data_IF_408409785609
#
_entry.id   IF_408409785609
#
_cell.length_a   1.000
_cell.length_b   1.000
_cell.length_c   1.000
_cell.angle_alpha   90.00
_cell.angle_beta   90.00
_cell.angle_gamma   90.00
#
_symmetry.space_group_name_H-M   'P 1'
#
loop_
_entity.id
_entity.type
_entity.pdbx_description
1 polymer ?
#
# COMPACT_ATOMS: atom_id res chain seq x y z
N UNK A 1 12.91 -4.37 19.07
CA UNK A 1 11.94 -3.47 19.85
C UNK A 1 11.76 -2.40 18.81
N UNK A 2 10.27 -2.15 18.30
CA UNK A 2 10.51 -0.86 17.17
C UNK A 2 10.43 0.35 18.17
N UNK A 3 10.81 1.39 17.62
CA UNK A 3 10.77 2.38 18.26
C UNK A 3 9.81 3.27 17.51
N UNK A 4 8.77 2.71 16.72
CA UNK A 4 8.05 3.75 15.83
C UNK A 4 7.52 5.01 16.25
N UNK A 5 7.48 6.44 15.69
CA UNK A 5 7.30 7.15 16.59
C UNK A 5 6.48 8.61 15.25
N UNK A 6 5.35 8.69 15.42
CA UNK A 6 4.19 8.91 14.88
C UNK A 6 4.50 10.49 14.54
N UNK A 7 5.19 11.04 15.16
CA UNK A 7 6.03 12.50 14.88
C UNK A 7 7.00 12.37 13.82
N UNK A 8 7.81 11.38 13.63
CA UNK A 8 8.86 11.27 12.40
C UNK A 8 7.80 10.70 11.31
N UNK A 9 6.88 9.86 11.36
CA UNK A 9 6.04 9.99 10.36
C UNK A 9 5.41 11.04 9.46
N UNK A 10 5.50 12.32 10.02
CA UNK A 10 5.08 13.17 9.13
C UNK A 10 6.46 13.64 8.01
N UNK A 11 7.36 13.43 8.21
CA UNK A 11 8.79 13.57 7.69
C UNK A 11 9.12 11.93 7.35
N UNK A 12 7.93 10.51 6.96
CA UNK A 12 8.13 9.48 6.66
C UNK A 12 9.43 9.45 5.39
N UNK A 13 9.45 9.85 4.58
CA UNK A 13 10.51 9.80 3.84
C UNK A 13 12.10 9.99 3.67
N UNK A 14 11.94 10.67 5.10
CA UNK A 14 13.71 11.43 5.54
C UNK A 14 13.82 9.98 6.39
N UNK A 15 12.59 9.58 7.41
CA UNK A 15 13.35 8.84 8.77
C UNK A 15 12.94 7.27 8.13
N UNK A 16 12.39 7.14 7.39
CA UNK A 16 11.22 5.92 7.32
C UNK A 16 10.98 5.64 5.87
N UNK A 17 12.19 5.82 5.06
CA UNK A 17 11.71 5.33 3.42
C UNK A 17 11.80 3.92 3.31
N UNK A 18 13.37 3.31 4.32
CA UNK A 18 12.98 1.87 3.81
C UNK A 18 12.69 1.18 4.06
N UNK A 19 11.94 1.47 5.30
CA UNK A 19 10.87 1.03 6.16
C UNK A 19 9.33 0.81 5.05
N UNK A 20 9.39 2.12 4.27
CA UNK A 20 7.75 2.09 3.55
C UNK A 20 7.92 1.48 2.35
N UNK A 21 9.42 1.27 1.56
CA UNK A 21 10.20 0.49 0.69
C UNK A 21 9.87 -0.87 1.01
N UNK A 22 10.49 -1.13 2.04
CA UNK A 22 9.85 -3.13 2.27
C UNK A 22 8.79 -3.00 2.47
N UNK A 23 7.59 -2.52 3.03
CA UNK A 23 6.25 -2.60 3.54
C UNK A 23 5.44 -3.04 1.92
N UNK A 24 5.58 -1.90 0.94
CA UNK A 24 5.11 -2.17 0.02
C UNK A 24 5.47 -2.92 -0.82
N UNK A 25 6.94 -3.38 -1.21
CA UNK A 25 7.80 -4.33 -1.93
C UNK A 25 6.98 -5.67 -0.70
N UNK A 26 6.44 -5.49 -0.06
CA UNK A 26 6.18 -7.13 0.88
C UNK A 26 4.71 -7.28 0.26
N UNK A 27 4.20 -6.23 0.43
CA UNK A 27 2.90 -5.94 0.10
C UNK A 27 2.97 -6.83 -1.37
N UNK A 28 3.34 -5.86 -2.69
CA UNK A 28 3.36 -6.12 -3.84
C UNK A 28 3.77 -8.13 -4.23
N UNK A 29 4.53 -8.55 -3.43
CA UNK A 29 5.30 -9.70 -3.69
C UNK A 29 3.77 -10.96 -3.11
N UNK A 30 3.26 -10.36 -2.11
CA UNK A 30 2.32 -11.33 -1.05
C UNK A 30 1.00 -11.25 -2.62
N UNK A 31 0.36 -10.29 -3.17
CA UNK A 31 -0.58 -10.15 -3.46
C UNK A 31 -0.58 -10.87 -4.86
N UNK A 32 1.19 -10.19 -5.33
CA UNK A 32 1.40 -10.76 -6.96
C UNK A 32 1.42 -12.46 -7.16
N UNK A 33 1.32 -13.33 -5.93
CA UNK A 33 1.26 -14.47 -5.78
C UNK A 33 0.24 -15.35 -5.20
N UNK A 34 -0.52 -14.42 -4.49
CA UNK A 34 -2.26 -14.77 -4.56
C UNK A 34 -3.05 -14.37 -5.79
N UNK A 35 -2.93 -13.34 -6.40
CA UNK A 35 -3.91 -12.77 -7.62
C UNK A 35 -3.15 -12.39 -8.79
N UNK A 36 -3.74 -12.32 -10.03
CA UNK A 36 -3.28 -12.15 -10.83
C UNK A 36 -2.54 -11.09 -11.63
N UNK A 37 -1.15 -11.73 -11.73
CA UNK A 37 0.26 -10.19 -11.44
C UNK A 37 -0.35 -9.37 -12.45
N UNK A 38 -0.75 -9.73 -14.07
CA UNK A 38 -1.27 -8.59 -14.52
C UNK A 38 -2.14 -7.20 -13.99
N UNK A 39 -3.29 -7.85 -12.92
CA UNK A 39 -3.57 -6.61 -12.57
C UNK A 39 -2.93 -6.08 -11.30
N UNK A 40 -1.81 -6.67 -10.83
CA UNK A 40 -1.28 -6.27 -9.19
C UNK A 40 -0.28 -5.37 -10.18
N UNK A 41 0.40 -6.08 -11.19
CA UNK A 41 1.21 -4.74 -11.66
C UNK A 41 0.53 -3.94 -12.02
N UNK A 42 -0.70 -3.83 -12.39
CA UNK A 42 -0.90 -2.58 -13.23
C UNK A 42 -1.71 -1.34 -11.81
N UNK A 43 -2.25 -2.19 -11.02
CA UNK A 43 -2.26 -1.76 -9.51
C UNK A 43 -1.31 -0.83 -9.05
N UNK A 44 -0.21 -1.10 -8.73
CA UNK A 44 1.54 -1.02 -7.84
C UNK A 44 1.56 -0.05 -9.20
N UNK A 45 1.81 -0.05 -10.70
CA UNK A 45 2.14 1.35 -11.90
C UNK A 45 1.32 2.44 -11.56
N UNK A 46 0.03 1.98 -11.35
CA UNK A 46 -1.16 3.23 -11.92
C UNK A 46 -1.77 3.87 -11.08
N UNK A 47 -2.25 3.26 -9.54
CA UNK A 47 -2.63 3.55 -8.70
C UNK A 47 -1.39 3.72 -7.56
N UNK A 48 -0.94 2.91 -7.25
CA UNK A 48 -0.43 2.97 -5.93
C UNK A 48 1.32 3.93 -6.05
N UNK A 49 1.69 3.95 -6.96
CA UNK A 49 3.20 4.85 -7.36
C UNK A 49 2.55 6.54 -7.11
N UNK A 50 1.87 6.88 -6.99
CA UNK A 50 1.38 8.12 -6.82
C UNK A 50 0.14 7.59 -5.36
N UNK A 51 0.40 7.01 -4.41
CA UNK A 51 -0.23 6.69 -2.65
C UNK A 51 0.45 7.16 -1.68
N UNK A 52 -0.11 7.69 -0.88
CA UNK A 52 0.62 7.80 0.27
C UNK A 52 0.27 7.60 1.42
N UNK A 53 1.09 6.69 2.37
CA UNK A 53 0.75 5.93 3.80
C UNK A 53 0.97 7.30 4.81
N UNK A 54 -0.51 7.42 5.40
CA UNK A 54 -0.22 8.34 6.58
C UNK A 54 -0.62 7.14 7.84
N UNK A 55 -0.38 7.60 8.84
CA UNK A 55 -0.71 7.34 10.58
C UNK A 55 -1.87 8.13 11.48
N UNK A 56 -2.90 7.84 11.56
CA UNK A 56 -3.73 8.34 12.06
C UNK A 56 -4.39 7.63 13.46
N UNK A 57 -4.70 8.33 14.67
CA UNK A 57 -5.67 7.57 15.66
C UNK A 57 -5.06 6.37 15.80
N UNK A 58 -3.68 5.76 16.01
CA UNK A 58 -3.17 4.03 16.06
C UNK A 58 -3.06 3.37 15.02
N UNK A 59 -3.41 4.07 13.63
CA UNK A 59 -3.77 3.18 12.25
C UNK A 59 -2.91 3.66 11.03
N UNK A 60 -2.78 2.93 10.13
CA UNK A 60 -2.03 3.59 9.25
C UNK A 60 -2.84 3.60 8.34
N UNK A 61 -2.80 4.28 6.92
CA UNK A 61 -4.33 5.05 6.57
C UNK A 61 -3.38 5.07 4.97
N UNK A 62 -3.64 4.17 3.74
CA UNK A 62 -3.09 4.70 2.40
C UNK A 62 -3.89 5.46 1.92
N UNK A 63 -3.84 6.48 1.46
CA UNK A 63 -4.38 8.17 0.51
C UNK A 63 -3.79 7.59 -0.75
N UNK A 64 -5.20 7.28 -1.71
CA UNK A 64 -5.09 7.27 -3.04
C UNK A 64 -5.25 8.49 -3.55
N UNK A 65 -4.96 8.51 -5.33
CA UNK A 65 -5.10 9.54 -6.00
C UNK A 65 -6.75 9.63 -6.43
N UNK A 66 -6.61 10.26 -6.78
CA UNK A 66 -8.03 11.11 -7.55
C UNK A 66 -8.45 10.00 -8.33
N UNK A 67 -10.30 9.17 -8.43
CA UNK A 67 -10.56 8.40 -9.43
C UNK A 67 -9.58 7.32 -9.55
N UNK A 68 -8.98 6.58 -8.82
CA UNK A 68 -8.51 5.63 -8.59
C UNK A 68 -8.61 4.23 -9.69
N UNK A 69 -9.68 3.85 -9.59
CA UNK A 69 -10.01 2.76 -10.88
C UNK A 69 -9.61 3.34 -12.49
N UNK A 70 -9.99 4.63 -12.36
CA UNK A 70 -10.24 5.28 -13.53
C UNK A 70 -8.48 5.46 -13.93
N UNK A 71 -7.61 5.06 -13.32
CA UNK A 71 -6.12 5.08 -14.06
C UNK A 71 -5.28 3.87 -14.14
N UNK A 72 -6.22 3.01 -14.02
CA UNK A 72 -6.09 1.50 -14.49
C UNK A 72 -6.49 1.66 -15.96
N UNK A 73 -5.40 1.54 -17.08
CA UNK A 73 -5.71 1.94 -18.37
C UNK A 73 -4.89 0.67 -19.65
N UNK A 74 -4.10 0.25 -18.71
CA UNK A 74 -3.17 -1.20 -19.38
C UNK A 74 -3.69 -2.11 -19.41
N UNK A 75 -4.64 -2.30 -18.77
CA UNK A 75 -5.43 -3.56 -19.44
C UNK A 75 -7.00 -3.81 -19.20
N UNK A 76 -7.86 -4.84 -19.31
CA UNK A 76 -9.18 -4.99 -19.40
C UNK A 76 -9.32 -5.65 -18.10
N UNK A 77 -10.66 -4.57 -17.26
CA UNK A 77 -10.25 -5.65 -16.18
C UNK A 77 -12.18 -4.58 -15.46
N UNK A 78 -12.88 -6.01 -14.58
CA UNK A 78 -14.13 -5.18 -14.44
C UNK A 78 -13.67 -4.41 -13.67
N UNK A 79 -14.59 -3.23 -13.12
CA UNK A 79 -14.68 -1.87 -12.19
C UNK A 79 -14.89 -2.64 -10.88
N UNK A 80 -15.71 -3.62 -10.78
CA UNK A 80 -16.10 -4.59 -9.30
C UNK A 80 -14.84 -5.23 -8.78
N UNK A 81 -14.09 -6.03 -9.87
CA UNK A 81 -12.98 -6.91 -8.98
C UNK A 81 -11.35 -5.96 -9.30
N UNK A 82 -11.52 -4.96 -9.90
CA UNK A 82 -10.19 -4.06 -9.78
C UNK A 82 -10.41 -2.97 -8.28
N UNK A 83 -11.43 -2.77 -7.72
CA UNK A 83 -12.17 -2.09 -6.62
C UNK A 83 -11.63 -3.14 -4.75
N UNK A 84 -12.43 -4.33 -5.46
CA UNK A 84 -11.97 -5.44 -4.59
C UNK A 84 -10.62 -5.69 -4.41
N UNK A 85 -10.04 -5.65 -5.48
CA UNK A 85 -8.81 -6.17 -5.37
C UNK A 85 -7.83 -4.98 -4.82
N UNK A 86 -8.41 -3.89 -5.34
CA UNK A 86 -7.77 -2.83 -5.01
C UNK A 86 -7.52 -2.42 -2.98
N UNK A 87 -8.88 -3.09 -2.28
CA UNK A 87 -9.27 -3.06 -0.84
C UNK A 87 -8.46 -3.84 -0.38
N UNK A 88 -8.20 -4.92 -1.19
CA UNK A 88 -6.89 -6.22 -0.38
C UNK A 88 -5.82 -5.79 -0.41
N UNK A 89 -5.83 -5.08 -1.45
CA UNK A 89 -4.20 -4.53 -1.46
C UNK A 89 -3.79 -3.46 -0.73
N UNK A 90 -4.80 -2.32 -0.55
CA UNK A 90 -4.45 -1.90 0.74
C UNK A 90 -4.32 -2.41 2.08
N UNK A 91 -5.61 -3.14 2.44
CA UNK A 91 -5.21 -3.63 3.93
C UNK A 91 -3.88 -4.35 3.80
N UNK A 92 -3.36 -5.05 2.63
CA UNK A 92 -2.01 -6.04 2.82
C UNK A 92 -0.91 -4.91 3.03
N UNK A 93 -1.07 -3.71 2.31
CA UNK A 93 0.05 -2.42 2.91
C UNK A 93 -0.06 -2.15 4.02
N UNK A 94 -1.24 -2.08 4.68
CA UNK A 94 -1.32 -1.45 6.37
C UNK A 94 -0.84 -2.91 6.68
N UNK A 95 -1.45 -3.86 6.72
CA UNK A 95 -0.48 -4.48 7.72
C UNK A 95 0.86 -5.12 7.47
N UNK A 96 1.42 -4.69 6.66
CA UNK A 96 2.85 -4.90 6.38
C UNK A 96 3.88 -3.73 7.06
N UNK A 97 2.75 -2.44 7.13
CA UNK A 97 3.40 -0.89 7.77
C UNK A 97 3.70 -1.68 9.23
N UNK A 98 2.02 -2.41 9.77
CA UNK A 98 2.16 -2.39 11.18
C UNK A 98 3.49 -3.10 11.20
N UNK A 99 3.63 -4.53 10.52
CA UNK A 99 4.68 -5.38 10.64
C UNK A 99 6.18 -4.63 11.18
N UNK A 100 6.85 -4.34 10.03
CA UNK A 100 7.70 -3.42 9.92
C UNK A 100 8.07 -2.22 10.84
N UNK A 101 7.07 -2.03 11.44
CA UNK A 101 7.03 -1.15 12.51
C UNK A 101 6.93 -1.49 13.99
N UNK A 102 7.06 -2.58 13.81
CA UNK A 102 7.07 -3.61 15.21
C UNK A 102 5.70 -3.77 15.89
N UNK A 103 4.40 -3.04 15.54
CA UNK A 103 2.85 -2.55 15.87
C UNK A 103 2.30 -3.77 16.09
N UNK A 104 2.27 -5.47 15.23
CA UNK A 104 1.49 -6.47 15.55
C UNK A 104 2.28 -7.20 16.83
N UNK A 105 1.16 -7.48 17.31
CA UNK A 105 1.42 -8.28 18.34
C UNK A 105 1.58 -9.94 17.68
#
# INVERSE_FOLDING_TARGET
MSEFDPEKFEDKYVHYFPELQRAYKNAFETMNDAYDSELIHAIDQQILNESEPFYEDGEFRIELPENPTERVTAIIVDDEKLEQTLDIYLDEIEAELERVFGLTE
#
